data_IF_219090741435
#
_entry.id   IF_219090741435
#
_cell.length_a   1.000
_cell.length_b   1.000
_cell.length_c   1.000
_cell.angle_alpha   90.00
_cell.angle_beta   90.00
_cell.angle_gamma   90.00
#
_symmetry.space_group_name_H-M   'P 1'
#
loop_
_entity.id
_entity.type
_entity.pdbx_description
1 polymer ?
#
# COMPACT_ATOMS: atom_id res chain seq x y z
N UNK A 1 27.58 28.33 0.90
CA UNK A 1 26.93 27.40 0.49
C UNK A 1 26.67 25.94 1.39
N UNK A 2 28.34 26.16 1.83
CA UNK A 2 28.27 24.20 2.51
C UNK A 2 27.30 24.13 3.76
N UNK A 3 27.12 25.22 5.13
CA UNK A 3 27.10 24.96 6.51
C UNK A 3 25.54 24.54 6.54
N UNK A 4 24.98 24.99 5.00
CA UNK A 4 23.40 24.97 5.36
C UNK A 4 22.90 23.73 5.08
N UNK A 5 23.76 23.15 4.03
CA UNK A 5 23.47 21.50 3.68
C UNK A 5 23.82 20.70 4.85
N UNK A 6 24.83 20.59 5.38
CA UNK A 6 25.59 19.80 6.97
C UNK A 6 24.34 20.00 7.55
N UNK A 7 23.80 21.08 8.43
CA UNK A 7 22.38 21.30 8.92
C UNK A 7 21.74 20.15 8.40
N UNK A 8 20.85 20.65 7.44
CA UNK A 8 19.89 19.53 6.18
C UNK A 8 19.98 18.26 6.25
N UNK A 9 21.19 17.70 6.01
CA UNK A 9 21.53 16.15 5.93
C UNK A 9 21.27 15.80 7.69
N UNK A 10 22.08 16.28 8.73
CA UNK A 10 21.65 15.90 10.22
C UNK A 10 20.38 15.96 10.63
N UNK A 11 19.85 16.75 10.14
CA UNK A 11 18.13 17.20 10.53
C UNK A 11 17.39 15.44 9.43
N UNK A 12 17.30 15.87 8.37
CA UNK A 12 17.75 14.36 7.52
C UNK A 12 17.76 12.84 7.88
N UNK A 13 18.75 12.74 9.01
CA UNK A 13 19.59 11.82 9.36
C UNK A 13 18.85 11.71 10.68
N UNK A 14 19.08 12.23 11.39
CA UNK A 14 17.98 12.39 12.93
C UNK A 14 16.32 12.11 12.79
N UNK A 15 15.73 12.43 11.11
CA UNK A 15 14.54 11.77 10.85
C UNK A 15 14.26 10.72 10.38
N UNK A 16 15.04 10.42 9.84
CA UNK A 16 15.50 8.85 9.44
C UNK A 16 15.49 7.68 10.37
N UNK A 17 15.94 8.35 11.40
CA UNK A 17 16.49 7.53 12.59
C UNK A 17 15.47 6.95 13.36
N UNK A 18 14.68 7.83 13.87
CA UNK A 18 13.67 8.11 14.06
C UNK A 18 12.35 7.59 13.66
N UNK A 19 12.49 7.56 12.04
CA UNK A 19 11.33 6.57 11.64
C UNK A 19 11.60 5.15 11.66
N UNK A 20 12.76 5.02 11.54
CA UNK A 20 13.56 3.35 12.09
C UNK A 20 12.90 2.67 13.18
N UNK A 21 13.42 3.80 14.47
CA UNK A 21 12.57 3.61 15.68
C UNK A 21 11.23 3.40 16.09
N UNK A 22 10.56 4.34 15.60
CA UNK A 22 9.02 4.23 15.65
C UNK A 22 8.37 3.31 14.38
N UNK A 23 9.34 2.41 13.72
CA UNK A 23 8.51 1.37 12.97
C UNK A 23 8.02 -0.15 13.22
N UNK A 24 8.57 -0.53 14.58
CA UNK A 24 8.13 -1.37 15.37
C UNK A 24 7.13 -1.21 16.02
N UNK A 25 6.54 0.18 16.43
CA UNK A 25 5.09 0.51 16.90
C UNK A 25 4.35 0.35 15.89
N UNK A 26 4.53 0.69 14.73
CA UNK A 26 3.60 0.64 13.30
C UNK A 26 3.51 -1.28 13.64
N UNK A 27 4.15 -1.85 13.58
CA UNK A 27 3.50 -3.48 13.54
C UNK A 27 2.73 -3.86 14.71
N UNK A 28 3.17 -3.44 16.23
CA UNK A 28 2.40 -3.24 17.54
C UNK A 28 1.36 -3.02 17.15
N UNK A 29 0.72 -2.32 16.42
CA UNK A 29 -0.44 -1.51 16.52
C UNK A 29 -1.16 -2.08 15.33
N UNK A 30 -0.93 -2.37 14.45
CA UNK A 30 -1.35 -3.80 13.28
C UNK A 30 -1.65 -4.68 14.39
N UNK A 31 -1.17 -5.63 14.55
CA UNK A 31 -0.92 -6.68 15.86
C UNK A 31 -2.59 -6.16 16.56
N UNK A 32 -2.50 -4.90 17.38
CA UNK A 32 -3.48 -4.99 18.08
C UNK A 32 -4.54 -4.81 17.49
N UNK A 33 -4.56 -4.04 15.91
CA UNK A 33 -5.97 -4.19 15.23
C UNK A 33 -6.63 -4.93 14.59
N UNK A 34 -5.69 -5.80 14.94
CA UNK A 34 -6.17 -7.71 14.22
C UNK A 34 -6.73 -8.04 15.44
N UNK A 35 -6.56 -7.86 16.36
CA UNK A 35 -7.02 -8.73 17.52
C UNK A 35 -8.25 -7.59 18.08
N UNK A 36 -8.69 -6.64 17.42
CA UNK A 36 -9.87 -5.83 17.70
C UNK A 36 -10.49 -6.17 16.49
N UNK A 37 -10.61 -7.32 16.01
CA UNK A 37 -11.23 -7.43 14.69
C UNK A 37 -11.47 -6.64 13.71
N UNK A 38 -10.64 -5.44 13.74
CA UNK A 38 -10.63 -4.45 12.77
C UNK A 38 -10.05 -4.30 11.16
N UNK A 39 -9.70 -5.83 11.16
CA UNK A 39 -8.70 -5.96 10.03
C UNK A 39 -8.88 -7.57 9.82
N UNK A 40 -8.67 -7.68 8.44
CA UNK A 40 -8.73 -9.28 7.58
C UNK A 40 -7.39 -9.81 8.29
N UNK A 41 -7.28 -11.10 9.42
CA UNK A 41 -5.52 -11.56 9.86
C UNK A 41 -5.19 -12.21 8.60
N UNK A 42 -5.29 -12.31 7.47
CA UNK A 42 -4.86 -12.95 6.81
C UNK A 42 -4.34 -11.66 5.90
N UNK A 43 -5.00 -10.75 5.68
CA UNK A 43 -4.43 -9.37 4.54
C UNK A 43 -3.47 -8.55 5.22
N UNK A 44 -3.15 -9.06 6.58
CA UNK A 44 -2.33 -7.93 7.42
C UNK A 44 -0.61 -7.88 6.90
N UNK A 45 0.28 -8.74 6.31
CA UNK A 45 0.83 -8.88 5.49
C UNK A 45 0.90 -7.66 4.31
N UNK A 46 -0.46 -7.54 3.60
CA UNK A 46 -0.34 -6.45 2.25
C UNK A 46 0.23 -4.82 3.13
N UNK A 47 -0.27 -4.95 4.28
CA UNK A 47 -0.54 -3.67 4.62
C UNK A 47 1.61 -3.59 4.77
N UNK A 48 2.24 -3.93 4.87
CA UNK A 48 3.51 -4.44 5.10
C UNK A 48 4.49 -4.40 4.31
N UNK A 49 3.75 -4.74 2.72
CA UNK A 49 4.24 -4.29 1.30
C UNK A 49 4.83 -5.79 1.20
N UNK A 50 4.47 -6.78 1.64
CA UNK A 50 4.35 -8.19 1.65
C UNK A 50 3.01 -8.65 1.02
N UNK A 51 2.91 -8.52 -0.68
CA UNK A 51 2.01 -8.87 -1.26
C UNK A 51 1.21 -10.56 -1.37
N UNK A 52 0.32 -10.51 -0.90
CA UNK A 52 -0.32 -12.29 -1.07
C UNK A 52 0.15 -13.04 -1.86
N UNK A 53 0.35 -12.29 -3.52
CA UNK A 53 0.38 -13.16 -4.29
C UNK A 53 1.99 -12.71 -4.94
N UNK A 54 2.33 -13.52 -5.95
CA UNK A 54 3.73 -12.99 -6.41
C UNK A 54 2.89 -12.15 -7.46
N UNK A 55 3.72 -11.09 -7.97
CA UNK A 55 3.80 -10.33 -9.26
C UNK A 55 3.73 -11.17 -10.38
N UNK A 56 2.67 -11.27 -11.53
CA UNK A 56 2.75 -12.20 -12.47
C UNK A 56 3.36 -11.23 -13.85
N UNK A 57 4.22 -12.00 -14.62
CA UNK A 57 4.73 -11.56 -15.35
C UNK A 57 3.81 -10.49 -16.73
N UNK A 58 4.83 -9.90 -16.96
CA UNK A 58 4.04 -8.79 -18.22
C UNK A 58 3.65 -7.75 -17.84
N UNK A 59 2.91 -6.67 -18.24
CA UNK A 59 2.52 -5.37 -18.12
C UNK A 59 1.60 -5.67 -17.12
N UNK A 60 1.55 -4.41 -16.00
CA UNK A 60 0.79 -4.45 -14.52
C UNK A 60 -0.19 -2.69 -14.66
N UNK A 61 -1.37 -3.05 -14.69
CA UNK A 61 -1.93 -1.51 -14.50
C UNK A 61 -1.99 -1.42 -13.09
N UNK A 62 -2.32 -0.53 -12.02
CA UNK A 62 -2.53 -0.80 -10.79
C UNK A 62 -3.46 0.19 -10.28
N UNK A 63 -4.83 -0.14 -9.87
CA UNK A 63 -5.74 0.48 -9.63
C UNK A 63 -5.25 0.78 -7.76
N UNK A 64 -5.56 2.33 -7.31
CA UNK A 64 -5.56 2.33 -5.81
C UNK A 64 -6.70 2.98 -5.44
N UNK A 65 -7.47 2.37 -4.73
CA UNK A 65 -9.09 3.22 -4.71
C UNK A 65 -9.02 3.26 -2.63
N UNK A 66 -9.38 4.16 -2.23
CA UNK A 66 -9.18 4.91 -0.75
C UNK A 66 -10.52 4.10 -0.34
N UNK A 67 -11.61 4.64 -1.19
CA UNK A 67 -13.11 3.75 -0.92
C UNK A 67 -13.78 2.75 -1.44
N UNK A 68 -14.93 2.23 -1.01
CA UNK A 68 -15.44 1.18 -1.79
C UNK A 68 -15.84 2.03 -2.78
N UNK A 69 -16.41 3.27 -2.81
CA UNK A 69 -17.12 3.96 -3.95
C UNK A 69 -16.18 4.18 -5.14
N UNK A 70 -14.49 4.21 -5.01
CA UNK A 70 -14.10 4.67 -5.95
C UNK A 70 -13.35 3.45 -6.40
N UNK A 71 -13.71 1.95 -5.74
CA UNK A 71 -13.66 0.40 -6.33
C UNK A 71 -14.33 -0.01 -7.05
N UNK A 72 -15.55 0.31 -6.58
CA UNK A 72 -16.74 0.37 -7.65
C UNK A 72 -17.07 0.87 -8.94
N UNK A 73 -16.10 2.36 -8.51
CA UNK A 73 -16.12 3.04 -10.00
C UNK A 73 -15.10 2.89 -10.77
N UNK A 74 -13.98 2.08 -10.43
CA UNK A 74 -12.96 2.00 -11.16
C UNK A 74 -13.46 0.36 -11.70
N UNK A 75 -14.32 -0.54 -11.72
CA UNK A 75 -15.25 -2.11 -12.30
C UNK A 75 -14.92 -1.39 -13.74
N UNK A 76 -15.86 -0.76 -14.63
CA UNK A 76 -16.19 -0.37 -15.33
C UNK A 76 -15.38 -0.05 -15.93
N UNK A 77 -14.03 0.43 -16.02
CA UNK A 77 -13.05 1.05 -16.38
C UNK A 77 -11.66 0.24 -16.89
N UNK A 78 -11.43 -0.88 -15.54
CA UNK A 78 -10.92 -1.82 -15.73
C UNK A 78 -11.36 -2.89 -16.87
N UNK A 79 -12.88 -3.28 -16.60
CA UNK A 79 -13.33 -4.14 -18.05
C UNK A 79 -12.96 -3.34 -19.47
N UNK A 80 -12.74 -1.90 -19.61
CA UNK A 80 -12.58 -2.07 -20.96
C UNK A 80 -11.25 -2.18 -21.22
N UNK A 81 -10.10 -1.78 -20.27
CA UNK A 81 -8.86 -2.17 -20.20
C UNK A 81 -8.28 -3.54 -20.43
N UNK A 82 -9.12 -4.33 -19.83
CA UNK A 82 -8.95 -5.59 -20.39
C UNK A 82 -9.30 -6.11 -21.51
N UNK A 83 -10.54 -5.40 -22.49
CA UNK A 83 -10.98 -5.82 -23.52
C UNK A 83 -10.04 -5.14 -24.97
N UNK A 84 -9.46 -4.07 -24.26
CA UNK A 84 -8.16 -3.63 -25.45
C UNK A 84 -7.47 -3.88 -25.16
N UNK A 85 -6.94 -4.40 -23.97
CA UNK A 85 -5.28 -5.50 -23.96
C UNK A 85 -5.53 -6.65 -23.23
N UNK A 86 -5.64 -7.76 -23.28
CA UNK A 86 -6.06 -8.55 -22.90
C UNK A 86 -5.12 -9.28 -22.29
N UNK A 87 -4.01 -8.49 -22.59
CA UNK A 87 -2.74 -9.23 -22.07
C UNK A 87 -2.34 -8.19 -20.49
N UNK A 88 -2.83 -7.22 -20.50
CA UNK A 88 -3.16 -6.91 -19.05
C UNK A 88 -3.21 -6.75 -17.59
N UNK A 89 -2.06 -7.60 -16.88
CA UNK A 89 -2.51 -7.86 -15.32
C UNK A 89 -2.81 -6.62 -14.98
N UNK A 90 -4.51 -6.71 -14.52
CA UNK A 90 -4.54 -5.85 -13.39
C UNK A 90 -4.79 -5.97 -12.07
N UNK A 91 -4.04 -5.15 -11.05
CA UNK A 91 -4.21 -5.08 -9.98
C UNK A 91 -4.63 -3.62 -9.21
N UNK A 92 -5.90 -4.60 -8.58
CA UNK A 92 -6.94 -3.43 -7.58
C UNK A 92 -6.34 -3.71 -6.18
N UNK A 93 -6.25 -2.57 -5.62
CA UNK A 93 -6.15 -2.23 -3.94
C UNK A 93 -7.28 -1.37 -3.16
N UNK A 94 -7.17 -1.92 -1.97
CA UNK A 94 -8.15 -0.89 -1.59
C UNK A 94 -8.13 -1.32 -0.05
N UNK A 95 -8.60 0.33 0.52
CA UNK A 95 -7.80 0.07 2.08
C UNK A 95 -8.95 -0.16 2.86
N UNK A 96 -10.55 -0.58 2.40
CA UNK A 96 -11.56 -0.43 3.12
C UNK A 96 -11.79 -1.76 2.89
N UNK A 97 -11.71 -2.86 4.53
CA UNK A 97 -12.47 -4.15 4.93
C UNK A 97 -13.61 -4.39 3.90
N UNK A 98 -14.24 -4.00 3.41
CA UNK A 98 -15.35 -3.97 2.88
C UNK A 98 -15.39 -4.06 0.94
N UNK A 99 -14.45 -4.62 1.01
CA UNK A 99 -13.99 -4.84 -0.38
C UNK A 99 -14.02 -6.05 -0.58
N UNK A 100 -14.95 -6.61 -1.75
CA UNK A 100 -15.43 -7.63 -2.51
C UNK A 100 -13.99 -9.00 -2.49
#
# INVERSE_FOLDING_TARGET
>A
MGVVARKGMLVYKIYRALSYVVSPLLQIHLRWRKIRGLEHPTRLPERLGRPSLTRPPGPLLWFHAVSLGEGMAAIPVIKECVKWRPDLNILLTTTTMSAL
#
